data_IF_166942453254
#
_entry.id   IF_166942453254
#
_cell.length_a   1.000
_cell.length_b   1.000
_cell.length_c   1.000
_cell.angle_alpha   90.00
_cell.angle_beta   90.00
_cell.angle_gamma   90.00
#
_symmetry.space_group_name_H-M   'P 1'
#
loop_
_entity.id
_entity.type
_entity.pdbx_description
1 polymer ?
#
# COMPACT_ATOMS: atom_id res chain seq x y z
N UNK A 1 -23.15 -14.01 -1.66
CA UNK A 1 -22.47 -13.57 -0.59
C UNK A 1 -22.38 -12.19 -0.82
N UNK A 2 -22.73 -11.54 0.16
CA UNK A 2 -22.56 -9.99 0.67
C UNK A 2 -21.14 -10.49 1.31
N UNK A 3 -20.41 -9.66 1.03
CA UNK A 3 -19.00 -9.82 1.40
C UNK A 3 -17.74 -8.98 0.87
N UNK A 4 -17.80 -8.35 -0.74
CA UNK A 4 -16.94 -7.34 -0.98
C UNK A 4 -16.85 -6.60 -0.85
N UNK A 5 -15.89 -5.51 -0.97
CA UNK A 5 -15.34 -4.22 -0.62
C UNK A 5 -16.10 -3.50 -1.38
N UNK A 6 -16.52 -3.79 -2.52
CA UNK A 6 -17.55 -2.80 -3.66
C UNK A 6 -17.01 -2.57 -4.65
N UNK A 7 -17.14 -1.30 -5.20
CA UNK A 7 -16.36 -0.66 -5.88
C UNK A 7 -15.68 0.29 -5.26
N UNK A 8 -14.38 0.44 -5.39
CA UNK A 8 -13.34 1.30 -4.58
C UNK A 8 -12.53 2.07 -5.54
N UNK A 9 -11.75 2.39 -4.48
CA UNK A 9 -10.18 3.33 -4.86
C UNK A 9 -9.56 2.55 -3.85
N UNK A 10 -8.13 2.14 -4.11
CA UNK A 10 -7.40 1.27 -3.22
C UNK A 10 -6.27 1.94 -3.16
N UNK A 11 -5.54 2.47 -2.28
CA UNK A 11 -4.23 2.45 -2.01
C UNK A 11 -3.57 1.71 -1.27
N UNK A 12 -2.14 0.82 -1.63
CA UNK A 12 -1.52 -0.05 -1.03
C UNK A 12 -0.25 0.51 -1.07
N UNK A 13 0.39 0.82 0.19
CA UNK A 13 1.91 0.99 0.04
C UNK A 13 2.52 -0.36 0.63
N UNK A 14 3.68 -0.22 -0.04
CA UNK A 14 4.33 -1.28 0.17
C UNK A 14 3.79 -2.53 -0.15
N UNK A 15 3.89 -2.37 -1.25
CA UNK A 15 3.55 -3.59 -2.51
C UNK A 15 4.35 -4.94 -3.03
N UNK A 16 5.71 -4.22 -3.37
CA UNK A 16 6.25 -5.35 -3.70
C UNK A 16 6.88 -6.23 -2.67
N UNK A 17 6.58 -6.65 -1.61
CA UNK A 17 7.00 -7.85 -0.66
C UNK A 17 6.28 -8.18 0.23
N UNK A 18 7.02 -8.95 1.19
CA UNK A 18 5.93 -8.93 2.34
C UNK A 18 4.58 -9.28 2.56
N UNK A 19 3.98 -8.43 3.53
CA UNK A 19 2.87 -8.62 3.88
C UNK A 19 2.08 -8.19 2.45
N UNK A 20 2.58 -6.95 1.87
CA UNK A 20 1.97 -5.95 0.94
C UNK A 20 1.20 -6.63 -0.56
N UNK A 21 2.95 -7.61 -0.73
CA UNK A 21 2.74 -8.52 -1.62
C UNK A 21 1.45 -9.41 -1.24
N UNK A 22 1.52 -10.31 -0.42
CA UNK A 22 0.09 -11.37 0.06
C UNK A 22 -0.53 -10.68 -0.25
N UNK A 23 -1.03 -9.25 0.28
CA UNK A 23 -2.61 -8.74 0.80
C UNK A 23 -3.00 -8.24 -1.00
N UNK A 24 -2.34 -7.81 -1.72
CA UNK A 24 -3.00 -7.62 -2.70
C UNK A 24 -3.49 -8.32 -3.72
N UNK A 25 -3.39 -9.50 -3.79
CA UNK A 25 -4.48 -10.63 -4.38
C UNK A 25 -5.42 -10.53 -3.75
N UNK A 26 -5.42 -10.69 -2.66
CA UNK A 26 -6.72 -10.89 -1.04
C UNK A 26 -7.44 -9.81 -1.98
N UNK A 27 -6.91 -8.74 -1.60
CA UNK A 27 -7.74 -7.24 -1.64
C UNK A 27 -8.30 -6.99 -3.11
N UNK A 28 -7.86 -7.64 -4.15
CA UNK A 28 -8.41 -7.47 -5.77
C UNK A 28 -9.28 -8.26 -5.97
N UNK A 29 -9.62 -9.63 -4.90
CA UNK A 29 -10.29 -10.23 -4.96
C UNK A 29 -11.89 -10.18 -4.26
N UNK A 30 -11.82 -8.84 -3.25
CA UNK A 30 -12.76 -8.47 -2.67
C UNK A 30 -13.50 -7.20 -3.83
N UNK A 31 -12.44 -6.60 -4.82
CA UNK A 31 -12.81 -4.86 -5.59
C UNK A 31 -13.90 -5.74 -6.44
N UNK A 32 -15.04 -4.93 -6.57
CA UNK A 32 -15.77 -5.01 -7.79
C UNK A 32 -15.73 -4.76 -8.61
N UNK A 33 -15.76 -5.24 -10.03
CA UNK A 33 -15.72 -4.23 -11.48
C UNK A 33 -15.60 -2.41 -11.92
N UNK A 34 -14.74 -2.18 -11.90
CA UNK A 34 -14.49 -0.49 -12.14
C UNK A 34 -13.79 -0.07 -10.87
N UNK A 35 -12.99 -0.60 -10.21
CA UNK A 35 -12.35 -0.40 -8.74
C UNK A 35 -11.13 0.28 -9.80
N UNK A 36 -10.17 0.86 -8.61
CA UNK A 36 -8.88 1.28 -9.20
C UNK A 36 -8.38 1.16 -7.58
N UNK A 37 -7.14 -0.09 -8.10
CA UNK A 37 -5.94 -0.69 -7.30
C UNK A 37 -4.78 -0.01 -7.18
N UNK A 38 -4.43 0.84 -6.65
CA UNK A 38 -3.04 1.58 -7.05
C UNK A 38 -1.98 0.92 -5.66
N UNK A 39 -0.89 0.59 -6.30
CA UNK A 39 0.28 0.19 -5.86
C UNK A 39 1.22 0.56 -5.59
N UNK A 40 2.37 1.11 -4.41
CA UNK A 40 3.25 1.71 -4.20
C UNK A 40 4.24 1.10 -4.06
N UNK A 41 5.38 0.76 -4.21
CA UNK A 41 6.74 0.36 -3.69
C UNK A 41 7.85 1.24 -4.30
N UNK A 42 8.88 0.66 -4.15
CA UNK A 42 10.74 1.55 -4.13
C UNK A 42 10.65 0.74 -5.95
N UNK A 43 10.50 -0.64 -5.88
CA UNK A 43 10.51 -1.51 -6.81
C UNK A 43 9.62 -1.45 -7.83
N UNK A 44 9.67 -1.10 -9.15
CA UNK A 44 8.96 -0.97 -9.84
C UNK A 44 9.07 -2.19 -10.74
N UNK A 45 9.91 -3.21 -10.73
CA UNK A 45 9.65 -4.31 -11.26
C UNK A 45 8.87 -5.26 -10.96
N UNK A 46 9.44 -5.54 -9.59
CA UNK A 46 8.21 -6.45 -8.60
C UNK A 46 6.96 -5.64 -8.76
N UNK A 47 7.19 -4.70 -8.62
CA UNK A 47 5.14 -4.19 -8.71
C UNK A 47 4.50 -4.16 -10.35
N UNK A 48 5.44 -4.22 -11.43
CA UNK A 48 5.01 -4.81 -12.95
C UNK A 48 4.51 -6.07 -12.81
N UNK A 49 5.24 -7.55 -11.79
CA UNK A 49 5.18 -8.34 -11.98
C UNK A 49 3.54 -8.84 -11.33
N UNK A 50 3.41 -7.69 -10.06
CA UNK A 50 2.36 -8.18 -9.56
C UNK A 50 0.68 -7.31 -10.05
N UNK A 51 1.59 -7.04 -10.93
CA UNK A 51 0.41 -6.11 -11.91
C UNK A 51 0.18 -6.84 -13.01
N UNK A 52 0.62 -7.89 -13.38
CA UNK A 52 0.54 -8.64 -14.88
C UNK A 52 -0.26 -9.98 -13.61
N UNK A 53 0.49 -10.53 -12.72
CA UNK A 53 -0.47 -10.84 -11.90
C UNK A 53 -2.30 -10.87 -11.71
N UNK A 54 -1.98 -9.63 -11.07
CA UNK A 54 -3.39 -9.25 -10.82
C UNK A 54 -5.01 -9.25 -12.26
N UNK A 55 -3.28 -8.46 -13.55
CA UNK A 55 -4.29 -8.60 -14.80
C UNK A 55 -4.79 -9.87 -15.22
N UNK A 56 -4.04 -11.00 -14.90
CA UNK A 56 -4.22 -12.20 -15.69
C UNK A 56 -5.85 -12.87 -14.99
N UNK A 57 -6.36 -12.46 -13.97
CA UNK A 57 -7.35 -12.73 -12.97
C UNK A 57 -8.98 -11.64 -13.23
N UNK A 58 -8.95 -10.63 -13.72
CA UNK A 58 -9.74 -9.59 -13.54
C UNK A 58 -9.78 -8.51 -14.63
N UNK A 59 -11.25 -9.15 -15.43
CA UNK A 59 -11.25 -7.97 -16.15
C UNK A 59 -12.40 -7.25 -15.28
N UNK A 60 -11.93 -6.05 -15.20
CA UNK A 60 -12.31 -4.61 -14.95
C UNK A 60 -11.89 -4.14 -13.48
N UNK A 61 -10.50 -4.36 -13.07
CA UNK A 61 -9.82 -3.98 -12.15
C UNK A 61 -8.83 -3.03 -13.14
N UNK A 62 -8.61 -1.24 -12.23
CA UNK A 62 -7.73 -1.11 -13.10
C UNK A 62 -6.97 -0.88 -11.74
N UNK A 63 -5.05 -1.50 -12.19
CA UNK A 63 -4.14 -1.31 -11.42
C UNK A 63 -3.11 -0.23 -11.60
N UNK A 64 -2.65 0.22 -11.15
CA UNK A 64 -1.91 1.20 -11.17
C UNK A 64 -0.78 1.80 -10.34
N UNK A 65 0.54 1.34 -11.12
CA UNK A 65 1.30 1.39 -10.34
C UNK A 65 2.84 2.53 -9.82
N UNK A 66 3.19 3.46 -8.93
CA UNK A 66 3.73 4.40 -8.33
C UNK A 66 4.83 3.54 -7.82
N UNK A 67 5.82 3.47 -8.53
CA UNK A 67 7.44 3.07 -8.20
C UNK A 67 8.00 4.65 -7.45
N UNK A 68 8.01 4.59 -6.11
CA UNK A 68 8.16 5.92 -5.20
C UNK A 68 9.00 5.61 -3.70
N UNK A 69 9.79 6.03 -3.84
CA UNK A 69 10.56 6.30 -2.03
C UNK A 69 9.73 7.00 -1.37
N UNK A 70 8.78 6.52 -0.57
CA UNK A 70 7.92 7.46 0.71
C UNK A 70 8.94 8.10 2.08
N UNK A 71 10.21 7.62 1.98
CA UNK A 71 11.19 8.19 2.67
C UNK A 71 11.50 9.77 2.11
N UNK A 72 11.78 9.84 0.97
CA UNK A 72 11.67 10.72 0.20
C UNK A 72 10.92 12.42 -0.51
N UNK A 73 10.80 13.22 0.09
CA UNK A 73 9.70 14.44 -0.65
C UNK A 73 9.26 14.02 -1.74
N UNK A 74 10.54 13.58 -2.94
CA UNK A 74 10.10 13.68 -4.37
C UNK A 74 9.31 12.45 -4.55
N UNK A 75 9.46 11.11 -3.85
CA UNK A 75 8.81 9.84 -3.76
C UNK A 75 7.30 10.06 -3.24
N UNK A 76 6.87 10.90 -2.24
CA UNK A 76 5.88 11.39 -1.69
C UNK A 76 5.23 12.03 -2.66
N UNK A 77 5.54 13.30 -3.64
CA UNK A 77 5.13 13.87 -4.28
C UNK A 77 4.51 13.47 -5.81
N UNK A 78 5.94 12.40 -6.29
CA UNK A 78 4.99 11.89 -7.28
C UNK A 78 3.61 10.60 -7.21
N UNK A 79 3.41 10.03 -5.38
CA UNK A 79 2.23 9.36 -5.31
C UNK A 79 1.40 10.13 -5.22
N UNK A 80 1.36 11.60 -4.49
CA UNK A 80 0.50 12.65 -5.00
C UNK A 80 -0.09 13.18 -5.81
N UNK A 81 0.96 13.40 -7.06
CA UNK A 81 0.73 13.15 -8.17
C UNK A 81 -0.33 12.43 -9.21
N UNK A 82 0.03 10.87 -8.61
CA UNK A 82 -0.87 10.61 -9.13
C UNK A 82 -2.24 9.55 -8.73
N UNK A 83 -2.35 10.36 -7.63
CA UNK A 83 -3.52 10.20 -7.11
C UNK A 83 -4.49 11.37 -7.23
N UNK A 84 -3.94 12.30 -7.56
CA UNK A 84 -4.93 13.30 -8.25
C UNK A 84 -5.32 12.90 -9.42
N UNK A 85 -4.54 12.56 -10.39
CA UNK A 85 -4.93 12.25 -11.78
C UNK A 85 -5.77 10.90 -11.51
N UNK A 86 -6.40 10.09 -10.91
CA UNK A 86 -7.02 8.88 -11.01
C UNK A 86 -8.75 9.26 -11.16
N UNK A 87 -9.05 8.41 -11.94
CA UNK A 87 -10.65 8.45 -12.24
C UNK A 87 -10.90 8.37 -11.53
N UNK A 88 -12.08 9.20 -11.02
CA UNK A 88 -13.28 8.75 -9.95
C UNK A 88 -14.15 7.64 -10.27
N UNK A 89 -14.30 6.59 -10.09
CA UNK A 89 -15.19 5.46 -10.47
C UNK A 89 -16.73 6.17 -10.23
N UNK A 90 -17.55 5.79 -10.94
CA UNK A 90 -19.11 6.01 -11.11
C UNK A 90 -19.75 5.48 -10.66
N UNK A 91 -20.18 5.86 -8.86
CA UNK A 91 -20.99 4.82 -8.40
C UNK A 91 -19.59 4.34 -7.34
N UNK A 92 -18.90 5.03 -7.02
CA UNK A 92 -17.42 4.77 -6.10
C UNK A 92 -18.48 4.63 -4.51
N UNK A 93 -18.00 3.41 -4.19
CA UNK A 93 -19.00 3.02 -2.47
C UNK A 93 -17.91 3.18 -1.45
N UNK A 94 -16.35 3.16 -1.43
CA UNK A 94 -15.11 3.05 -0.47
C UNK A 94 -13.77 3.75 -1.31
N UNK A 95 -13.60 4.15 -0.57
CA UNK A 95 -11.95 4.63 -0.57
C UNK A 95 -11.39 3.87 0.64
N UNK A 96 -9.98 3.15 0.22
CA UNK A 96 -9.33 2.46 1.35
C UNK A 96 -7.79 3.07 1.43
N UNK A 97 -7.18 2.95 2.57
CA UNK A 97 -5.78 3.24 2.53
C UNK A 97 -4.62 2.67 3.09
N UNK A 98 -4.08 1.81 2.46
CA UNK A 98 -3.16 0.87 4.05
C UNK A 98 -2.11 1.32 3.36
N UNK A 99 -1.77 1.92 4.54
CA UNK A 99 -0.37 2.68 5.17
C UNK A 99 0.63 1.57 5.37
N UNK A 100 0.87 0.65 4.72
CA UNK A 100 1.79 -0.89 4.91
C UNK A 100 3.17 -0.56 4.99
N UNK A 101 3.92 0.63 4.16
CA UNK A 101 4.92 0.70 3.81
C UNK A 101 5.91 0.95 5.35
N UNK A 102 6.38 0.26 5.63
CA UNK A 102 8.03 0.90 6.96
C UNK A 102 8.82 0.00 6.96
N UNK A 103 10.09 0.07 8.14
CA UNK A 103 10.98 -0.52 8.15
C UNK A 103 11.26 -0.86 9.39
N UNK A 104 11.37 -2.18 9.35
CA UNK A 104 11.97 -2.98 11.01
C UNK A 104 12.92 -1.66 11.63
N UNK A 105 12.54 -0.64 12.56
CA UNK A 105 14.10 -0.14 13.51
C UNK A 105 14.93 -0.89 13.22
N UNK A 106 16.36 -1.05 12.85
CA UNK A 106 17.84 -1.58 12.64
C UNK A 106 17.58 -1.82 14.18
N UNK A 107 18.49 -3.23 14.50
CA UNK A 107 18.77 -3.63 15.41
C UNK A 107 20.13 -3.22 16.01
N UNK A 108 19.83 -1.49 16.01
CA UNK A 108 20.81 -0.85 16.93
C UNK A 108 20.31 -1.57 18.06
N UNK A 109 21.63 -2.00 19.09
CA UNK A 109 21.42 -2.88 20.26
C UNK A 109 20.68 -1.80 20.95
N UNK A 110 19.23 -2.20 21.43
CA UNK A 110 18.94 -1.08 22.44
C UNK A 110 20.08 -1.31 24.17
N UNK A 111 20.21 -0.08 23.83
CA UNK A 111 21.13 0.02 25.31
C UNK A 111 20.64 -0.44 25.92
N UNK A 112 21.43 -1.46 26.86
CA UNK A 112 21.01 -2.26 28.13
C UNK A 112 19.99 -1.15 28.93
N UNK A 113 19.11 -1.02 29.24
CA UNK A 113 18.02 -0.20 29.99
C UNK A 113 18.27 -0.47 31.46
N UNK A 114 19.66 0.04 31.82
CA UNK A 114 19.92 0.13 33.22
C UNK A 114 18.67 1.06 33.87
N UNK A 115 18.46 0.66 34.86
CA UNK A 115 16.95 1.16 35.69
C UNK A 115 17.58 2.57 36.25
N UNK A 116 18.55 3.24 35.96
CA UNK A 116 18.69 4.74 36.08
C UNK A 116 17.57 5.34 34.93
N UNK A 117 17.56 4.50 33.50
CA UNK A 117 16.32 5.48 32.63
C UNK A 117 15.18 5.18 32.53
N UNK A 118 14.34 4.64 33.87
CA UNK A 118 13.31 5.03 34.37
C UNK A 118 12.86 6.24 35.35
N UNK A 119 13.67 6.57 35.90
CA UNK A 119 13.86 8.01 36.73
C UNK A 119 12.98 9.24 35.72
N UNK A 120 14.05 8.94 34.73
CA UNK A 120 13.24 10.30 33.79
C UNK A 120 12.24 9.87 32.64
N UNK A 121 11.02 9.26 32.78
CA UNK A 121 9.75 9.28 32.43
C UNK A 121 8.78 8.92 33.44
N UNK A 122 9.17 9.01 35.06
CA UNK A 122 7.98 9.03 35.86
C UNK A 122 6.96 8.16 35.91
N UNK A 123 7.54 7.12 35.32
CA UNK A 123 7.02 5.81 36.21
C UNK A 123 7.25 5.60 37.79
#
# INVERSE_FOLDING_TARGET
MEGGLGRAVCLLTGASRGFGRTLAPLLASLLSPGSVLVLSARNDEALRQLEAELGAERSGLRVVRVPADLGAEAGLQQLLGALRELPRPKGLQRLLLINNAGKTPGLERTPHVSAHFLHRWGI
#
